data_IF_896053745125
#
_entry.id   IF_896053745125
#
_cell.length_a   1.000
_cell.length_b   1.000
_cell.length_c   1.000
_cell.angle_alpha   90.00
_cell.angle_beta   90.00
_cell.angle_gamma   90.00
#
_symmetry.space_group_name_H-M   'P 1'
#
loop_
_entity.id
_entity.type
_entity.pdbx_description
1 polymer ?
#
# COMPACT_ATOMS: atom_id res chain seq x y z
N UNK A 1 -59.50 27.86 37.82
CA UNK A 1 -59.47 29.41 36.96
C UNK A 1 -58.54 29.63 36.35
N UNK A 2 -58.30 29.92 35.39
CA UNK A 2 -57.42 30.25 34.32
C UNK A 2 -56.36 28.84 33.84
N UNK A 3 -56.85 28.43 32.86
CA UNK A 3 -56.34 27.99 31.66
C UNK A 3 -55.91 28.79 30.65
N UNK A 4 -54.52 28.76 30.28
CA UNK A 4 -53.58 29.51 29.25
C UNK A 4 -52.65 28.69 28.63
N UNK A 5 -53.12 28.05 27.09
CA UNK A 5 -51.65 27.39 26.77
C UNK A 5 -51.33 28.00 25.75
N UNK A 6 -50.14 27.03 25.55
CA UNK A 6 -49.38 27.73 24.95
C UNK A 6 -48.93 26.20 23.54
N UNK A 7 -48.44 26.66 22.43
CA UNK A 7 -48.79 25.78 20.80
C UNK A 7 -46.97 25.20 21.44
N UNK A 8 -46.90 23.75 21.13
CA UNK A 8 -45.30 23.67 20.75
C UNK A 8 -44.88 23.72 19.41
N UNK A 9 -44.31 25.21 18.75
CA UNK A 9 -44.21 25.66 17.56
C UNK A 9 -43.50 26.67 17.65
N UNK A 10 -42.10 26.56 17.98
CA UNK A 10 -40.69 27.45 18.34
C UNK A 10 -39.45 27.06 18.81
N UNK A 11 -38.94 25.90 17.93
CA UNK A 11 -37.62 25.66 18.17
C UNK A 11 -37.39 25.90 16.55
N UNK A 12 -36.77 27.00 16.10
CA UNK A 12 -36.45 27.58 14.94
C UNK A 12 -34.77 26.52 15.04
N UNK A 13 -34.72 25.67 14.17
CA UNK A 13 -33.50 25.23 13.70
C UNK A 13 -32.51 25.75 12.78
N UNK A 14 -31.51 26.81 14.04
CA UNK A 14 -30.33 27.65 12.89
C UNK A 14 -29.49 27.00 12.20
N UNK A 15 -28.72 27.62 11.19
CA UNK A 15 -28.18 26.96 9.57
C UNK A 15 -27.08 25.81 10.42
N UNK A 16 -27.00 24.68 9.44
CA UNK A 16 -26.17 23.73 9.60
C UNK A 16 -24.50 24.67 9.56
N UNK A 17 -23.88 24.79 11.01
CA UNK A 17 -22.25 25.25 10.72
C UNK A 17 -21.46 23.65 9.62
N UNK A 18 -21.38 23.46 8.87
CA UNK A 18 -20.62 22.62 8.27
C UNK A 18 -19.16 23.13 8.62
N UNK A 19 -18.66 22.02 9.09
CA UNK A 19 -17.23 22.27 9.28
C UNK A 19 -16.41 22.06 7.93
N UNK A 20 -16.30 22.71 7.79
CA UNK A 20 -15.20 23.13 5.86
C UNK A 20 -14.00 23.89 6.62
N UNK A 21 -13.26 22.85 7.20
CA UNK A 21 -11.94 22.94 7.52
C UNK A 21 -11.14 21.90 7.63
N UNK A 22 -10.51 21.25 6.52
CA UNK A 22 -8.89 20.82 6.57
C UNK A 22 -8.45 20.95 5.26
N UNK A 23 -9.79 19.90 4.41
CA UNK A 23 -9.78 19.18 3.43
C UNK A 23 -9.85 20.62 1.71
N UNK A 24 -10.13 21.74 2.32
CA UNK A 24 -10.16 22.52 0.83
C UNK A 24 -8.98 23.13 0.68
N UNK A 25 -8.21 23.31 1.92
CA UNK A 25 -6.85 23.67 1.55
C UNK A 25 -5.62 22.46 1.11
N UNK A 26 -6.22 21.47 1.23
CA UNK A 26 -5.55 20.64 0.65
C UNK A 26 -5.48 20.44 -0.82
N UNK A 27 -7.17 20.01 -1.19
CA UNK A 27 -7.69 20.14 -2.19
C UNK A 27 -7.08 20.76 -3.45
N UNK A 28 -6.80 22.55 -2.99
CA UNK A 28 -6.63 23.02 -3.84
C UNK A 28 -4.82 23.08 -3.90
N UNK A 29 -4.39 22.80 -3.13
CA UNK A 29 -2.61 22.57 -3.42
C UNK A 29 -2.55 21.36 -3.79
N UNK A 30 -3.21 20.26 -4.10
CA UNK A 30 -2.88 18.65 -5.07
C UNK A 30 -3.07 19.39 -6.41
N UNK A 31 -4.68 20.05 -6.53
CA UNK A 31 -4.98 20.84 -7.83
C UNK A 31 -3.66 21.12 -8.96
N UNK A 32 -3.54 22.19 -8.05
CA UNK A 32 -2.11 23.26 -8.43
C UNK A 32 -0.65 22.10 -8.68
N UNK A 33 -0.62 21.02 -7.88
CA UNK A 33 0.89 20.09 -8.27
C UNK A 33 0.66 19.37 -9.31
N UNK A 34 -0.88 18.86 -9.80
CA UNK A 34 -1.38 18.06 -10.84
C UNK A 34 -1.22 18.78 -12.50
N UNK A 35 -1.26 20.11 -12.48
CA UNK A 35 -1.54 20.77 -13.52
C UNK A 35 0.09 21.47 -14.15
N UNK A 36 0.88 21.14 -13.71
CA UNK A 36 2.16 21.71 -13.94
C UNK A 36 3.06 20.25 -14.90
N UNK A 37 2.55 19.41 -14.91
CA UNK A 37 3.18 18.10 -15.85
C UNK A 37 2.63 18.45 -17.34
N UNK A 38 3.48 18.95 -17.73
CA UNK A 38 3.99 19.27 -19.56
C UNK A 38 3.47 17.80 -20.16
N UNK A 39 2.65 17.61 -20.97
CA UNK A 39 2.22 16.60 -21.28
C UNK A 39 3.08 16.67 -22.96
N UNK A 40 3.84 16.67 -23.28
CA UNK A 40 4.46 16.67 -24.77
C UNK A 40 3.87 15.61 -25.41
N UNK A 41 2.64 16.22 -26.04
CA UNK A 41 1.79 15.46 -27.23
C UNK A 41 3.19 15.35 -28.33
N UNK A 42 3.40 13.85 -29.00
CA UNK A 42 3.99 13.85 -30.34
C UNK A 42 3.56 12.54 -30.95
N UNK A 43 3.00 12.11 -31.81
CA UNK A 43 3.19 10.92 -33.25
C UNK A 43 3.05 9.20 -32.76
N UNK A 44 1.70 8.96 -33.28
CA UNK A 44 1.60 7.48 -33.48
C UNK A 44 2.51 7.67 -34.72
N UNK A 45 2.93 6.06 -34.83
CA UNK A 45 2.78 5.21 -35.92
C UNK A 45 3.60 4.12 -35.59
N UNK A 46 3.00 3.04 -35.53
CA UNK A 46 3.65 1.12 -35.39
C UNK A 46 2.93 0.78 -33.93
N UNK A 47 1.96 -0.27 -35.62
CA UNK A 47 0.89 -1.34 -34.55
C UNK A 47 2.00 -3.30 -33.98
N UNK A 48 2.67 -2.41 -32.76
CA UNK A 48 2.58 -3.92 -31.80
C UNK A 48 2.02 -3.51 -30.68
N UNK A 49 1.60 -4.53 -29.90
CA UNK A 49 0.71 -4.92 -28.47
C UNK A 49 1.40 -3.62 -27.86
N UNK A 50 0.46 -2.79 -26.90
CA UNK A 50 0.35 -2.17 -25.70
C UNK A 50 1.67 -2.73 -24.82
N UNK A 51 2.88 -2.96 -24.81
CA UNK A 51 3.52 -3.33 -23.48
C UNK A 51 3.20 -2.18 -22.55
N UNK A 52 3.42 -2.25 -21.11
CA UNK A 52 3.17 -1.73 -19.90
C UNK A 52 4.00 -0.35 -19.83
N UNK A 53 5.50 -0.73 -20.76
CA UNK A 53 6.10 0.44 -20.80
C UNK A 53 5.58 2.04 -20.76
N UNK A 54 4.47 1.66 -21.70
CA UNK A 54 4.14 3.16 -22.45
C UNK A 54 3.28 4.06 -21.03
N UNK A 55 2.45 3.32 -19.93
CA UNK A 55 2.09 4.02 -18.72
C UNK A 55 2.94 4.49 -17.97
N UNK A 56 3.82 3.94 -17.67
CA UNK A 56 5.17 3.96 -16.50
C UNK A 56 6.01 5.25 -17.14
N UNK A 57 5.87 5.88 -18.12
CA UNK A 57 6.63 7.14 -18.66
C UNK A 57 5.86 8.24 -17.81
N UNK A 58 4.84 8.15 -17.00
CA UNK A 58 4.65 9.48 -16.41
C UNK A 58 4.69 9.30 -14.84
N UNK A 59 5.14 8.04 -14.52
CA UNK A 59 5.62 8.05 -12.61
C UNK A 59 7.25 8.21 -12.68
N UNK A 60 7.52 8.87 -11.66
CA UNK A 60 8.90 9.39 -11.15
C UNK A 60 9.45 7.45 -10.65
N UNK A 61 11.10 7.51 -10.63
CA UNK A 61 11.38 5.83 -10.47
C UNK A 61 11.03 5.53 -9.29
N UNK A 62 10.23 6.40 -8.08
CA UNK A 62 9.81 5.87 -6.62
C UNK A 62 8.82 5.39 -6.66
N UNK A 63 7.67 6.03 -7.25
CA UNK A 63 6.37 5.10 -7.55
C UNK A 63 6.18 3.94 -8.62
N UNK A 64 7.03 4.28 -9.57
CA UNK A 64 6.79 2.95 -10.93
C UNK A 64 7.20 1.40 -9.73
N UNK A 65 8.03 1.80 -8.64
CA UNK A 65 8.09 0.57 -7.88
C UNK A 65 6.57 0.29 -7.27
N UNK A 66 6.01 0.61 -7.02
CA UNK A 66 4.67 0.63 -6.42
C UNK A 66 3.59 -0.34 -7.01
N UNK A 67 3.83 0.04 -8.42
CA UNK A 67 3.21 -0.25 -9.83
C UNK A 67 3.49 -1.50 -9.88
N UNK A 68 4.48 -1.78 -9.89
CA UNK A 68 5.65 -3.19 -9.99
C UNK A 68 5.19 -4.33 -9.08
N UNK A 69 5.52 -3.90 -7.16
CA UNK A 69 5.22 -5.23 -6.55
C UNK A 69 3.91 -4.94 -6.89
N UNK A 70 2.77 -4.72 -7.23
CA UNK A 70 1.45 -4.91 -7.64
C UNK A 70 1.16 -5.77 -8.65
N UNK A 71 1.93 -5.69 -9.70
CA UNK A 71 1.94 -6.25 -11.01
C UNK A 71 2.91 -7.90 -10.39
N UNK A 72 4.13 -7.96 -9.59
CA UNK A 72 4.61 -9.01 -9.17
C UNK A 72 3.97 -9.52 -8.43
N UNK A 73 3.19 -9.24 -7.66
CA UNK A 73 2.56 -10.02 -6.82
C UNK A 73 1.17 -10.64 -7.20
N UNK A 74 0.69 -10.13 -8.08
CA UNK A 74 -0.48 -10.35 -8.69
C UNK A 74 -1.64 -9.76 -8.69
N UNK A 75 -1.53 -8.85 -7.24
CA UNK A 75 -2.50 -7.86 -6.95
C UNK A 75 -3.38 -7.41 -7.85
N UNK A 76 -2.75 -6.94 -8.96
CA UNK A 76 -3.31 -6.20 -10.05
C UNK A 76 -4.84 -7.53 -10.94
N UNK A 77 -4.42 -8.48 -11.57
CA UNK A 77 -4.97 -9.68 -11.77
C UNK A 77 -6.05 -10.46 -10.48
N UNK A 78 -5.68 -10.21 -9.59
CA UNK A 78 -6.37 -10.92 -8.64
C UNK A 78 -7.70 -10.26 -8.02
N UNK A 79 -7.42 -8.68 -7.71
CA UNK A 79 -8.39 -7.81 -7.58
C UNK A 79 -9.50 -6.48 -8.56
N UNK A 80 -8.50 -7.21 -10.18
CA UNK A 80 -9.14 -6.60 -11.38
C UNK A 80 -9.14 -4.87 -11.29
N UNK A 81 -7.58 -4.66 -10.97
CA UNK A 81 -7.23 -3.11 -10.68
C UNK A 81 -7.07 -2.65 -11.83
N UNK A 82 -8.22 -1.45 -11.94
CA UNK A 82 -7.81 -0.65 -13.50
C UNK A 82 -6.79 0.17 -13.17
N UNK A 83 -5.33 -0.46 -14.41
CA UNK A 83 -4.17 0.39 -14.13
C UNK A 83 -3.96 1.37 -14.33
N UNK A 84 -5.25 2.25 -15.34
CA UNK A 84 -5.08 3.43 -15.02
C UNK A 84 -5.48 4.26 -13.95
N UNK A 85 -6.63 4.35 -13.51
CA UNK A 85 -6.55 4.65 -11.95
C UNK A 85 -5.76 4.52 -11.14
N UNK A 86 -5.39 3.24 -10.76
CA UNK A 86 -4.23 2.99 -10.01
C UNK A 86 -2.71 3.74 -10.57
N UNK A 87 -2.23 4.11 -11.46
CA UNK A 87 -1.16 4.83 -11.90
C UNK A 87 -1.56 6.63 -11.65
N UNK A 88 -2.57 7.14 -11.97
CA UNK A 88 -3.26 7.95 -11.54
C UNK A 88 -3.38 8.52 -10.11
N UNK A 89 -3.79 7.67 -9.61
CA UNK A 89 -3.74 7.12 -8.09
C UNK A 89 -2.56 7.96 -7.46
N UNK A 90 -2.07 6.56 -7.65
CA UNK A 90 0.01 6.92 -7.70
C UNK A 90 0.99 8.01 -7.43
N UNK A 91 0.34 8.46 -8.67
CA UNK A 91 1.07 9.95 -9.17
C UNK A 91 0.35 10.96 -8.30
N UNK A 92 -0.61 10.94 -8.04
CA UNK A 92 -1.45 12.01 -7.29
C UNK A 92 -0.51 12.09 -5.60
N UNK A 93 -0.53 11.11 -4.83
CA UNK A 93 -0.01 10.38 -3.84
C UNK A 93 1.64 10.63 -3.74
N UNK A 94 2.21 10.45 -5.21
CA UNK A 94 3.68 10.51 -4.69
C UNK A 94 3.77 12.62 -4.86
N UNK A 95 3.01 13.34 -5.45
CA UNK A 95 2.71 14.58 -5.60
C UNK A 95 2.59 15.59 -4.21
N UNK A 96 1.73 14.84 -3.39
CA UNK A 96 1.15 15.49 -2.25
C UNK A 96 2.40 15.15 -0.88
N UNK A 97 3.40 14.24 -1.47
CA UNK A 97 4.49 13.75 -0.19
C UNK A 97 5.70 15.49 -0.86
N UNK A 98 5.87 15.82 0.46
CA UNK A 98 6.31 17.08 0.59
C UNK A 98 7.93 17.15 0.50
N UNK A 99 8.47 17.95 -0.41
CA UNK A 99 10.38 17.85 -0.30
C UNK A 99 10.38 18.56 1.16
N UNK A 100 11.08 17.48 1.78
CA UNK A 100 12.01 16.95 3.15
C UNK A 100 12.87 16.09 3.54
N UNK A 101 14.02 16.74 4.36
CA UNK A 101 15.01 16.01 3.63
C UNK A 101 14.92 14.52 4.18
N UNK A 102 13.52 13.90 4.78
CA UNK A 102 13.23 12.73 5.38
C UNK A 102 12.08 11.77 4.74
N UNK A 103 10.79 12.40 5.26
CA UNK A 103 9.55 12.11 5.39
C UNK A 103 9.43 12.84 3.90
N UNK A 104 9.32 12.17 2.69
CA UNK A 104 9.05 12.30 1.36
C UNK A 104 9.02 10.86 0.93
N UNK A 105 8.48 11.37 -0.82
CA UNK A 105 7.99 10.08 -1.67
C UNK A 105 9.21 8.93 -1.36
N UNK A 106 10.73 8.96 -1.36
CA UNK A 106 11.77 8.27 -1.25
C UNK A 106 11.93 7.56 0.06
N UNK A 107 10.90 7.66 1.12
CA UNK A 107 10.73 7.41 2.59
C UNK A 107 9.55 6.31 2.32
N UNK A 108 8.86 6.98 1.49
CA UNK A 108 7.56 5.97 1.80
C UNK A 108 8.14 5.03 0.47
N UNK A 109 8.81 5.04 -0.73
CA UNK A 109 9.04 3.87 -1.49
C UNK A 109 10.35 3.09 -0.91
N UNK A 110 11.18 3.42 0.04
CA UNK A 110 11.83 2.55 0.79
C UNK A 110 10.95 1.57 2.34
N UNK A 111 9.43 2.33 2.41
CA UNK A 111 9.00 1.49 3.45
C UNK A 111 8.13 0.54 2.54
N UNK A 112 7.73 0.87 1.84
CA UNK A 112 7.27 -0.05 0.56
C UNK A 112 7.74 -1.15 0.23
N UNK A 113 8.86 -0.92 -0.61
CA UNK A 113 9.98 -1.86 -0.86
C UNK A 113 10.54 -2.81 0.64
N UNK A 114 10.84 -2.47 1.94
CA UNK A 114 10.90 -2.80 3.47
C UNK A 114 9.81 -3.99 3.30
N UNK A 115 8.19 -3.79 3.21
CA UNK A 115 7.29 -4.55 3.84
C UNK A 115 7.57 -5.53 2.65
N UNK A 116 7.62 -5.58 1.27
CA UNK A 116 7.45 -6.41 0.54
C UNK A 116 8.49 -7.13 0.15
N UNK A 117 9.71 -6.86 0.70
CA UNK A 117 10.81 -7.79 0.57
C UNK A 117 10.69 -8.61 2.29
N UNK A 118 10.19 -8.08 3.05
CA UNK A 118 9.99 -8.84 4.60
C UNK A 118 8.98 -10.26 4.08
N UNK A 119 7.72 -9.68 3.17
CA UNK A 119 6.77 -10.43 2.71
C UNK A 119 6.68 -11.65 1.66
N UNK A 120 7.78 -11.14 1.19
CA UNK A 120 8.22 -12.36 -0.37
C UNK A 120 9.53 -13.43 0.17
N UNK A 121 10.44 -13.09 0.85
CA UNK A 121 11.69 -13.50 0.92
C UNK A 121 11.59 -14.59 1.38
N UNK A 122 11.82 -16.01 1.08
CA UNK A 122 12.51 -17.04 1.57
C UNK A 122 12.85 -17.15 3.01
N UNK A 123 12.20 -17.92 4.46
CA UNK A 123 12.59 -17.07 5.48
C UNK A 123 12.96 -19.15 6.23
N UNK A 124 13.90 -19.46 6.62
CA UNK A 124 14.63 -20.66 6.73
C UNK A 124 13.15 -21.55 7.95
N UNK A 125 13.14 -22.41 8.34
CA UNK A 125 12.18 -23.11 8.68
C UNK A 125 10.65 -22.75 9.03
N UNK A 126 10.21 -21.38 7.72
CA UNK A 126 8.96 -20.79 7.88
C UNK A 126 8.09 -22.18 7.58
N UNK A 127 7.00 -22.40 8.41
CA UNK A 127 6.18 -23.70 7.91
C UNK A 127 5.06 -23.09 6.82
N UNK A 128 4.57 -23.37 6.13
CA UNK A 128 3.33 -22.31 5.19
C UNK A 128 2.37 -23.26 5.32
N UNK A 129 1.37 -22.36 5.68
CA UNK A 129 -0.13 -23.11 6.11
C UNK A 129 -0.42 -23.27 4.65
N UNK A 130 -1.38 -24.63 4.92
CA UNK A 130 -2.01 -25.21 3.12
C UNK A 130 -3.06 -24.52 2.73
N UNK A 131 -3.44 -24.18 1.86
CA UNK A 131 -4.51 -23.75 1.49
C UNK A 131 -5.69 -24.78 1.52
N UNK A 132 -6.35 -24.75 2.68
CA UNK A 132 -7.63 -25.27 2.82
C UNK A 132 -8.49 -25.71 1.63
N UNK A 133 -8.36 -26.56 0.73
CA UNK A 133 -9.48 -26.99 -0.39
C UNK A 133 -10.94 -26.71 0.07
N UNK A 134 -11.22 -25.73 0.47
CA UNK A 134 -12.58 -25.16 0.51
C UNK A 134 -13.31 -24.89 -1.06
N UNK A 135 -13.77 -25.68 -1.35
CA UNK A 135 -14.39 -26.29 -2.46
C UNK A 135 -15.52 -24.64 -3.27
N UNK A 136 -14.87 -23.48 -2.82
CA UNK A 136 -15.29 -22.00 -3.27
C UNK A 136 -14.51 -20.95 -3.17
N UNK A 137 -13.76 -20.56 -4.39
CA UNK A 137 -12.93 -19.03 -4.32
C UNK A 137 -14.05 -17.97 -4.06
N UNK A 138 -13.89 -18.06 -2.29
CA UNK A 138 -14.38 -16.72 -2.23
C UNK A 138 -13.56 -15.36 -3.00
N UNK A 139 -13.61 -14.59 -3.24
CA UNK A 139 -12.64 -13.40 -3.93
C UNK A 139 -11.95 -13.19 -2.72
N UNK A 140 -10.64 -13.08 -3.05
CA UNK A 140 -9.70 -12.09 -1.38
C UNK A 140 -8.83 -13.37 -0.82
N UNK A 141 -9.45 -14.61 -0.27
CA UNK A 141 -9.03 -15.27 0.40
C UNK A 141 -7.43 -15.84 0.14
N UNK A 142 -7.25 -16.22 -1.05
CA UNK A 142 -6.08 -16.83 -1.07
C UNK A 142 -5.13 -15.91 -1.84
N UNK A 143 -3.88 -16.22 -1.42
CA UNK A 143 -2.40 -15.26 -1.53
C UNK A 143 -2.15 -15.08 -2.79
N UNK A 144 -2.21 -14.60 -3.77
CA UNK A 144 -1.38 -14.80 -5.10
C UNK A 144 -0.17 -15.00 -5.08
N UNK A 145 0.91 -14.32 -4.12
CA UNK A 145 2.11 -15.07 -3.99
C UNK A 145 2.00 -16.67 -4.10
N UNK A 146 0.91 -17.24 -3.85
CA UNK A 146 0.72 -18.35 -3.84
C UNK A 146 1.24 -19.00 -5.60
N UNK A 147 0.72 -18.08 -6.46
CA UNK A 147 0.62 -18.54 -8.08
C UNK A 147 1.99 -18.17 -8.51
N UNK A 148 2.41 -16.80 -7.97
CA UNK A 148 3.63 -16.48 -8.63
C UNK A 148 5.17 -17.23 -7.86
N UNK A 149 5.02 -17.77 -6.87
CA UNK A 149 5.73 -18.52 -6.26
C UNK A 149 6.09 -19.95 -7.02
N UNK A 150 4.55 -20.30 -6.55
CA UNK A 150 4.42 -22.39 -7.17
C UNK A 150 3.64 -21.98 -8.85
N UNK A 151 3.84 -21.15 -9.47
CA UNK A 151 2.96 -21.33 -11.01
C UNK A 151 4.23 -20.25 -11.80
N UNK A 152 4.49 -20.49 -13.09
CA UNK A 152 4.49 -19.91 -14.18
C UNK A 152 4.83 -18.59 -14.50
N UNK A 153 4.98 -18.04 -13.61
CA UNK A 153 5.93 -16.31 -13.57
C UNK A 153 7.45 -16.61 -13.04
N UNK A 154 8.38 -16.64 -14.23
CA UNK A 154 9.35 -16.83 -13.92
C UNK A 154 10.03 -15.89 -12.81
N UNK A 155 10.97 -15.68 -11.48
CA UNK A 155 11.63 -15.27 -10.83
C UNK A 155 12.64 -15.07 -11.52
N UNK A 156 13.45 -14.33 -12.04
CA UNK A 156 14.49 -13.65 -11.77
C UNK A 156 15.36 -13.40 -11.11
N UNK A 157 16.06 -13.13 -10.08
CA UNK A 157 16.56 -12.55 -9.11
C UNK A 157 17.45 -11.49 -9.59
N UNK A 158 17.59 -10.24 -9.28
CA UNK A 158 18.33 -9.14 -9.51
C UNK A 158 19.80 -9.37 -9.00
N UNK A 159 21.27 -9.99 -9.40
CA UNK A 159 21.73 -10.09 -9.41
C UNK A 159 22.70 -8.94 -8.74
N UNK A 160 22.72 -8.91 -7.32
CA UNK A 160 23.95 -7.53 -6.45
C UNK A 160 24.99 -8.08 -6.85
N UNK A 161 25.61 -6.46 -6.92
CA UNK A 161 27.27 -6.44 -7.55
C UNK A 161 27.86 -7.49 -6.96
N UNK A 162 29.14 -7.98 -7.86
CA UNK A 162 30.11 -8.69 -7.93
C UNK A 162 30.98 -8.48 -6.73
N UNK A 163 31.24 -9.66 -5.48
CA UNK A 163 32.47 -9.68 -5.01
C UNK A 163 33.12 -10.97 -5.59
N UNK A 164 34.19 -10.70 -5.92
CA UNK A 164 34.89 -11.65 -7.12
C UNK A 164 35.64 -12.80 -6.29
N UNK A 165 35.56 -14.21 -6.51
CA UNK A 165 35.92 -15.43 -6.40
C UNK A 165 36.17 -16.54 -7.24
N UNK A 166 36.68 -17.02 -7.44
CA UNK A 166 37.52 -17.15 -9.21
C UNK A 166 36.81 -18.59 -9.61
N UNK A 167 36.82 -17.64 -11.09
CA UNK A 167 36.42 -18.75 -12.08
C UNK A 167 36.74 -19.88 -12.23
N UNK A 168 35.91 -21.02 -12.52
CA UNK A 168 36.38 -22.37 -13.39
C UNK A 168 35.49 -22.01 -14.79
N UNK A 169 36.50 -21.60 -15.64
CA UNK A 169 36.45 -21.40 -17.35
C UNK A 169 35.80 -22.46 -17.84
N UNK A 170 34.50 -22.41 -18.92
CA UNK A 170 34.37 -23.09 -20.29
C UNK A 170 34.00 -24.79 -20.09
N UNK A 171 33.05 -24.42 -20.93
CA UNK A 171 32.62 -25.46 -22.19
C UNK A 171 31.17 -24.78 -22.76
N UNK A 172 30.94 -24.03 -23.89
CA UNK A 172 30.07 -23.98 -24.81
C UNK A 172 29.45 -25.39 -25.17
N UNK A 173 28.20 -25.47 -24.89
CA UNK A 173 27.38 -25.78 -26.00
C UNK A 173 26.04 -25.81 -26.17
N UNK A 174 25.61 -24.94 -27.03
CA UNK A 174 24.08 -24.84 -27.73
C UNK A 174 23.07 -25.70 -27.11
N UNK A 175 22.13 -25.17 -26.29
CA UNK A 175 21.25 -26.27 -26.35
C UNK A 175 19.96 -25.17 -25.97
N UNK A 176 18.66 -25.03 -27.14
CA UNK A 176 17.73 -24.73 -27.31
C UNK A 176 16.56 -24.21 -25.85
N UNK A 177 15.94 -23.70 -26.51
CA UNK A 177 14.74 -23.18 -25.80
C UNK A 177 13.88 -24.02 -24.47
N UNK A 178 14.21 -23.24 -23.33
CA UNK A 178 13.35 -24.18 -22.34
C UNK A 178 14.17 -23.15 -21.23
N UNK A 179 13.71 -22.16 -20.55
CA UNK A 179 13.88 -21.53 -19.61
C UNK A 179 13.57 -22.39 -18.05
N UNK A 180 14.58 -23.37 -17.57
CA UNK A 180 14.05 -24.38 -16.64
C UNK A 180 13.38 -22.97 -15.18
N UNK A 181 12.12 -23.56 -15.01
CA UNK A 181 11.92 -23.38 -13.51
C UNK A 181 13.01 -23.73 -12.93
N UNK A 182 14.19 -23.30 -11.87
CA UNK A 182 14.39 -23.89 -10.76
C UNK A 182 14.05 -24.73 -10.37
N UNK A 183 14.48 -25.90 -10.69
CA UNK A 183 13.32 -27.22 -10.03
C UNK A 183 14.03 -27.67 -8.44
N UNK A 184 13.40 -26.60 -7.39
CA UNK A 184 13.20 -27.25 -6.06
C UNK A 184 13.46 -28.73 -6.14
N UNK A 185 14.06 -29.07 -4.78
CA UNK A 185 14.10 -30.68 -4.23
C UNK A 185 12.57 -30.91 -4.00
N UNK A 186 12.24 -31.84 -5.21
CA UNK A 186 10.27 -32.72 -4.71
C UNK A 186 11.16 -33.98 -3.42
N UNK A 187 11.75 -33.72 -2.53
CA UNK A 187 11.94 -33.92 -1.31
C UNK A 187 11.24 -33.30 -0.39
N UNK A 188 9.97 -33.74 0.21
CA UNK A 188 8.76 -32.92 0.70
C UNK A 188 9.00 -32.28 2.06
N UNK A 189 10.40 -31.53 2.15
CA UNK A 189 10.59 -31.05 3.27
C UNK A 189 11.61 -29.57 2.68
N UNK A 190 10.51 -28.56 2.17
CA UNK A 190 11.20 -27.48 1.79
C UNK A 190 11.52 -26.17 2.83
N UNK A 191 13.13 -26.32 3.27
CA UNK A 191 13.55 -25.65 4.28
C UNK A 191 13.08 -24.26 4.26
N UNK A 192 12.41 -23.88 3.44
CA UNK A 192 11.99 -22.36 3.34
C UNK A 192 10.81 -22.28 3.56
N UNK A 193 9.74 -21.09 3.77
CA UNK A 193 8.54 -20.27 3.55
C UNK A 193 8.53 -19.11 3.20
N UNK A 194 7.85 -18.65 2.82
CA UNK A 194 7.29 -17.41 2.40
C UNK A 194 6.28 -16.39 3.42
N UNK A 195 6.46 -15.64 4.33
CA UNK A 195 6.23 -15.21 5.15
C UNK A 195 4.10 -14.91 4.59
N UNK A 196 4.24 -14.16 3.37
CA UNK A 196 3.47 -13.39 2.44
C UNK A 196 2.24 -14.42 2.12
N UNK A 197 2.86 -15.47 1.65
CA UNK A 197 2.31 -16.79 1.32
C UNK A 197 0.53 -16.89 2.56
N UNK A 198 0.88 -16.78 4.10
CA UNK A 198 0.29 -17.07 4.90
C UNK A 198 -0.93 -16.21 5.22
N UNK A 199 -0.89 -14.74 4.30
CA UNK A 199 -1.61 -13.81 4.55
C UNK A 199 -2.69 -13.59 3.11
N UNK A 200 -4.03 -13.52 3.31
CA UNK A 200 -5.15 -12.95 2.53
C UNK A 200 -4.63 -12.26 1.28
N UNK A 201 -4.60 -11.91 0.13
CA UNK A 201 -4.24 -11.18 -0.86
C UNK A 201 -4.55 -9.75 -0.33
N UNK A 202 -5.95 -9.52 0.43
CA UNK A 202 -6.60 -8.38 0.84
C UNK A 202 -5.64 -7.67 1.42
N UNK A 203 -5.00 -8.67 2.75
CA UNK A 203 -4.41 -8.11 4.07
C UNK A 203 -3.09 -7.82 3.14
N UNK A 204 -2.37 -8.10 2.42
CA UNK A 204 -0.84 -8.18 1.91
C UNK A 204 -1.28 -6.48 1.28
N UNK A 205 -2.79 -6.49 0.20
CA UNK A 205 -2.82 -4.93 -0.43
C UNK A 205 -3.23 -3.90 0.48
N UNK A 206 -3.09 -4.01 1.94
CA UNK A 206 -3.38 -3.32 2.58
C UNK A 206 -2.05 -2.72 3.00
N UNK A 207 -1.09 -3.78 3.76
CA UNK A 207 0.38 -3.79 3.97
C UNK A 207 1.43 -2.72 2.92
N UNK A 208 1.04 -2.91 1.67
CA UNK A 208 1.53 -2.08 0.26
C UNK A 208 1.10 -0.79 0.44
N UNK A 209 -0.41 -1.08 0.59
CA UNK A 209 -1.27 0.47 0.21
C UNK A 209 -0.79 1.46 1.81
N UNK A 210 -0.61 0.78 2.61
CA UNK A 210 -0.89 1.49 4.02
C UNK A 210 1.03 2.47 3.66
N UNK A 211 2.21 1.14 3.50
CA UNK A 211 3.18 1.88 3.45
C UNK A 211 3.63 3.16 2.09
N UNK A 212 2.83 2.89 1.36
CA UNK A 212 2.55 3.97 0.44
C UNK A 212 2.11 5.35 0.96
N UNK A 213 1.26 4.92 1.92
CA UNK A 213 0.49 6.65 2.23
C UNK A 213 0.87 6.76 3.57
N UNK A 214 2.05 6.25 4.34
CA UNK A 214 1.91 5.80 6.17
C UNK A 214 2.27 7.47 6.29
N UNK A 215 3.32 8.30 5.64
CA UNK A 215 3.64 9.68 6.09
C UNK A 215 3.49 10.65 4.83
N UNK A 216 1.75 10.59 4.03
CA UNK A 216 1.51 11.06 3.09
C UNK A 216 1.25 12.55 3.75
N UNK A 217 1.50 14.14 3.08
CA UNK A 217 1.63 15.42 3.82
C UNK A 217 2.14 15.65 5.04
N UNK A 218 3.63 14.86 5.03
CA UNK A 218 4.01 15.00 6.15
C UNK A 218 4.87 16.53 6.44
N UNK A 219 4.71 17.54 7.72
CA UNK A 219 5.15 18.68 7.72
C UNK A 219 6.70 18.78 8.02
N UNK A 220 7.45 17.45 8.21
CA UNK A 220 8.86 17.59 8.40
C UNK A 220 9.15 17.94 10.07
N UNK A 221 7.88 17.71 10.87
CA UNK A 221 7.53 18.25 12.48
C UNK A 221 7.13 16.78 12.97
N UNK A 222 6.96 16.69 14.15
CA UNK A 222 6.92 15.39 15.08
C UNK A 222 5.81 16.08 15.47
N UNK A 223 4.77 14.94 16.03
CA UNK A 223 3.35 14.77 17.03
C UNK A 223 3.57 16.15 18.38
N UNK A 224 4.86 15.72 19.09
CA UNK A 224 4.81 16.51 20.53
C UNK A 224 5.15 17.72 19.75
N UNK A 225 5.77 18.34 18.67
CA UNK A 225 5.88 19.64 18.04
C UNK A 225 4.19 20.24 17.60
N UNK A 226 3.82 19.44 17.08
CA UNK A 226 2.38 20.19 16.97
C UNK A 226 1.65 19.84 18.04
N UNK A 227 1.77 19.22 19.14
CA UNK A 227 0.38 19.59 20.51
C UNK A 227 1.21 20.75 21.25
N UNK A 228 2.67 20.92 21.14
CA UNK A 228 3.19 22.00 22.41
C UNK A 228 3.18 22.85 21.61
N UNK A 229 3.03 22.98 19.74
CA UNK A 229 1.97 24.45 19.42
C UNK A 229 1.32 24.73 18.96
N UNK A 230 0.30 23.69 19.40
CA UNK A 230 -1.35 24.06 19.41
C UNK A 230 -1.90 24.12 17.81
N UNK A 231 -1.18 23.39 17.32
CA UNK A 231 -1.15 23.53 15.98
C UNK A 231 -2.80 23.03 15.36
N UNK A 232 -3.07 23.67 14.76
CA UNK A 232 -4.30 22.98 14.40
C UNK A 232 -4.99 21.73 13.69
N UNK A 233 -3.67 20.74 13.44
CA UNK A 233 -4.01 19.31 12.79
C UNK A 233 -4.02 18.54 14.75
N UNK A 234 -3.36 19.04 15.76
CA UNK A 234 -3.17 18.56 17.03
C UNK A 234 -4.68 18.90 17.53
N UNK A 235 -5.13 19.94 17.57
CA UNK A 235 -6.51 20.00 17.77
C UNK A 235 -7.49 19.23 17.47
N UNK A 236 -7.60 19.12 16.06
CA UNK A 236 -8.32 18.22 15.00
C UNK A 236 -8.42 16.85 15.92
N UNK A 237 -7.23 16.30 15.40
CA UNK A 237 -7.21 15.17 16.06
C UNK A 237 -6.97 14.81 17.36
N UNK A 238 -6.88 15.85 18.55
CA UNK A 238 -7.44 15.87 20.25
C UNK A 238 -5.93 15.08 20.81
N UNK A 239 -4.75 15.62 20.24
CA UNK A 239 -3.79 15.47 20.34
C UNK A 239 -2.87 13.66 20.42
N UNK A 240 -3.72 12.99 19.68
CA UNK A 240 -3.74 11.47 19.88
C UNK A 240 -3.15 11.30 18.29
N UNK A 241 -2.02 10.96 17.95
CA UNK A 241 -0.96 10.17 16.69
C UNK A 241 -1.49 11.21 15.63
N UNK A 242 -1.24 12.53 15.72
CA UNK A 242 -1.87 13.32 14.82
C UNK A 242 -1.55 13.64 13.66
N UNK A 243 -0.15 13.17 13.43
CA UNK A 243 0.08 13.10 12.24
C UNK A 243 -0.08 11.56 11.15
N UNK A 244 -0.14 10.73 11.82
CA UNK A 244 -0.60 9.35 11.31
C UNK A 244 -1.90 9.38 11.30
N UNK A 245 -2.79 10.00 11.76
CA UNK A 245 -4.55 10.17 11.51
C UNK A 245 -4.71 11.09 10.47
N UNK A 246 -3.57 11.99 10.26
CA UNK A 246 -3.49 13.30 9.05
C UNK A 246 -3.22 12.34 7.49
N UNK A 247 -2.05 11.32 7.76
CA UNK A 247 -1.80 10.56 6.23
C UNK A 247 -2.76 9.61 6.36
N UNK A 248 -3.05 9.13 6.85
CA UNK A 248 -4.69 7.77 6.31
C UNK A 248 -5.75 9.24 6.51
N UNK A 249 -6.60 10.19 6.68
CA UNK A 249 -7.51 10.45 6.75
C UNK A 249 -7.00 11.53 5.06
N UNK A 250 -5.72 12.00 5.09
CA UNK A 250 -5.72 12.88 3.30
C UNK A 250 -5.39 12.09 2.49
N UNK A 251 -4.97 10.79 2.73
CA UNK A 251 -4.21 9.79 1.99
C UNK A 251 -6.17 8.98 1.36
N UNK A 252 -7.38 9.02 2.03
CA UNK A 252 -8.54 8.54 1.82
C UNK A 252 -9.42 9.25 1.31
N UNK A 253 -8.71 10.22 1.58
CA UNK A 253 -9.41 12.09 1.22
C UNK A 253 -8.83 12.00 -0.15
N UNK A 254 -7.72 12.02 -0.73
CA UNK A 254 -6.73 11.48 -2.14
C UNK A 254 -7.71 10.90 -3.20
N UNK A 255 -7.75 9.56 -2.56
CA UNK A 255 -8.86 8.31 -3.32
C UNK A 255 -9.80 8.59 -3.53
N UNK A 256 -10.60 8.89 -2.65
CA UNK A 256 -11.97 9.50 -2.60
C UNK A 256 -12.53 10.90 -3.36
N UNK A 257 -11.49 11.55 -3.78
CA UNK A 257 -11.73 13.10 -4.05
C UNK A 257 -11.92 13.31 -5.62
N UNK A 258 -11.55 12.10 -6.97
CA UNK A 258 -11.92 12.16 -7.85
C UNK A 258 -12.30 10.59 -8.79
N UNK A 259 -12.85 10.39 -9.36
CA UNK A 259 -13.11 9.30 -10.29
C UNK A 259 -12.27 8.26 -11.22
N UNK A 260 -11.18 9.36 -11.41
CA UNK A 260 -10.29 8.70 -11.60
C UNK A 260 -8.73 8.46 -10.76
N UNK A 261 -9.02 8.47 -10.00
CA UNK A 261 -8.12 7.96 -8.58
C UNK A 261 -8.93 6.65 -8.11
N UNK A 262 -10.49 6.69 -8.27
CA UNK A 262 -11.15 5.02 -7.94
C UNK A 262 -10.90 3.95 -8.50
N UNK A 263 -9.10 2.97 -8.28
CA UNK A 263 -8.89 2.27 -8.79
C UNK A 263 -9.53 0.88 -7.31
N UNK A 264 -10.30 0.96 -6.86
CA UNK A 264 -10.98 0.40 -6.11
C UNK A 264 -12.26 -0.34 -5.95
N UNK A 265 -12.71 0.56 -7.04
CA UNK A 265 -14.15 0.07 -8.10
C UNK A 265 -14.47 -0.87 -8.07
N UNK A 266 -13.83 -2.40 -8.13
CA UNK A 266 -13.97 -3.37 -8.17
C UNK A 266 -14.15 -4.35 -6.88
N UNK A 267 -13.55 -4.02 -5.85
CA UNK A 267 -13.88 -4.71 -4.48
C UNK A 267 -15.28 -4.47 -4.28
N UNK A 268 -15.76 -5.31 -3.77
CA UNK A 268 -17.09 -5.70 -2.97
C UNK A 268 -16.94 -4.50 -1.98
N UNK A 269 -18.36 -4.16 -1.08
CA UNK A 269 -18.28 -3.30 0.09
C UNK A 269 -17.88 -4.11 0.72
N UNK A 270 -17.83 -5.16 1.29
CA UNK A 270 -17.27 -5.85 2.75
C UNK A 270 -15.52 -5.77 2.14
N UNK A 271 -14.97 -6.68 1.04
CA UNK A 271 -13.78 -5.87 0.74
C UNK A 271 -13.08 -4.88 1.06
N UNK A 272 -13.13 -3.71 0.34
CA UNK A 272 -13.60 -2.21 0.65
C UNK A 272 -13.60 -1.64 2.00
N UNK A 273 -14.38 -1.97 2.89
CA UNK A 273 -14.56 -1.63 4.42
C UNK A 273 -13.30 -2.36 5.00
N UNK A 274 -13.47 -3.44 4.56
CA UNK A 274 -12.07 -4.54 5.43
C UNK A 274 -10.86 -3.85 4.95
N UNK A 275 -10.32 -3.77 3.81
CA UNK A 275 -8.80 -2.82 3.51
C UNK A 275 -9.33 -1.60 3.85
N UNK A 276 -10.00 -1.28 4.03
CA UNK A 276 -10.12 0.52 4.34
C UNK A 276 -9.20 0.48 5.83
N UNK A 277 -9.77 -0.75 7.08
CA UNK A 277 -9.95 -0.52 8.04
C UNK A 277 -8.46 -1.17 8.18
N UNK A 278 -7.88 -1.97 7.43
CA UNK A 278 -6.65 -2.65 8.25
C UNK A 278 -5.22 -1.63 7.37
N UNK A 279 -5.98 -0.75 6.34
CA UNK A 279 -5.21 0.51 5.74
C UNK A 279 -4.68 1.30 7.07
N UNK A 280 -5.80 1.99 7.74
CA UNK A 280 -5.79 2.59 8.63
C UNK A 280 -4.89 1.99 9.70
N UNK A 281 -5.50 0.80 10.44
CA UNK A 281 -4.83 0.46 11.24
C UNK A 281 -3.28 0.35 11.23
N UNK A 282 -2.93 -0.27 10.07
CA UNK A 282 -1.67 0.28 9.57
C UNK A 282 -0.92 0.87 9.75
N UNK A 283 -1.14 2.20 9.35
CA UNK A 283 -0.76 3.47 9.21
C UNK A 283 -0.67 4.53 10.65
N UNK A 284 -2.30 4.15 11.57
CA UNK A 284 -1.74 4.67 12.60
C UNK A 284 -1.11 3.53 13.56
N UNK A 285 -0.36 2.44 13.40
CA UNK A 285 0.66 1.35 13.93
C UNK A 285 2.13 1.96 13.87
N UNK A 286 2.17 2.90 12.93
CA UNK A 286 3.41 4.02 12.54
C UNK A 286 3.99 4.57 14.02
N UNK A 287 2.63 4.98 14.62
CA UNK A 287 3.02 5.88 15.29
C UNK A 287 4.01 5.62 16.65
N UNK A 288 5.69 6.49 16.76
CA UNK A 288 6.28 6.05 17.52
C UNK A 288 5.76 5.31 19.45
N UNK A 289 5.03 6.37 20.02
CA UNK A 289 4.27 6.41 20.91
C UNK A 289 3.73 5.27 21.01
N UNK A 290 2.81 4.17 20.17
CA UNK A 290 2.41 2.92 20.38
C UNK A 290 3.79 1.51 20.61
N UNK A 291 4.97 2.30 20.08
CA UNK A 291 6.09 0.77 19.68
C UNK A 291 6.24 -0.34 20.87
N UNK A 292 6.26 0.33 22.22
CA UNK A 292 5.73 -0.57 23.00
C UNK A 292 4.73 -1.41 23.43
N UNK A 293 3.76 -0.81 23.06
CA UNK A 293 2.64 -1.53 23.53
C UNK A 293 2.48 -2.50 22.54
N UNK A 294 3.02 -2.21 20.59
CA UNK A 294 2.76 -2.90 19.66
C UNK A 294 3.74 -4.61 20.29
N UNK A 295 4.96 -3.84 20.91
CA UNK A 295 6.17 -5.30 21.04
C UNK A 295 5.56 -5.80 21.74
N UNK A 296 5.27 -5.78 22.87
CA UNK A 296 4.48 -6.30 24.11
C UNK A 296 3.77 -7.22 23.43
N UNK A 297 2.57 -6.77 22.51
CA UNK A 297 1.49 -7.59 22.15
C UNK A 297 2.01 -8.80 21.37
N UNK A 298 2.67 -8.77 20.25
CA UNK A 298 3.67 -8.98 19.30
C UNK A 298 4.46 -10.26 20.33
N UNK A 299 5.36 -10.04 21.29
CA UNK A 299 5.95 -10.89 22.06
C UNK A 299 5.12 -11.74 22.81
N UNK A 300 3.87 -11.37 23.07
CA UNK A 300 2.79 -12.21 24.39
C UNK A 300 2.82 -13.21 23.14
N UNK A 301 2.13 -13.13 21.99
CA UNK A 301 1.40 -14.04 21.04
C UNK A 301 2.65 -14.91 20.33
N UNK A 302 3.64 -14.19 20.34
CA UNK A 302 5.15 -15.62 19.66
C UNK A 302 5.06 -16.68 20.53
N UNK A 303 5.36 -15.98 21.81
CA UNK A 303 5.39 -16.61 23.03
C UNK A 303 4.45 -17.72 23.34
N UNK A 304 3.32 -17.57 23.00
CA UNK A 304 1.84 -18.43 23.20
C UNK A 304 2.51 -19.50 22.38
N UNK A 305 2.46 -19.69 21.07
CA UNK A 305 2.90 -20.42 20.31
C UNK A 305 3.98 -21.06 20.09
N UNK A 306 5.31 -20.81 20.88
CA UNK A 306 6.28 -21.51 20.91
C UNK A 306 6.10 -22.62 22.20
N UNK A 307 6.34 -23.90 21.53
CA UNK A 307 6.73 -25.28 22.96
C UNK A 307 7.29 -24.67 24.13
N UNK A 308 7.55 -24.84 25.32
CA UNK A 308 7.87 -24.53 26.82
C UNK A 308 9.48 -25.51 26.61
#
# INVERSE_FOLDING_TARGET
MNNLGRSPSDFAIGPEMTVQMAGGKLRQKIDDRVCTGHATNNLGSLGLHPEPARSLNILNSSFQMSYRIFYDTGLIESFKIPEKEFLAFLHALECGYRDKPYHNRMHAADVLHGVYHLTSQPIAGLEQVPVTDSTQPESGQDSPLHQTYFGKRTWAPVRGPDLDGPTLKTASSAIDGTAAAQSYPSDGNMPYGIMGINFPALELMALYLAAAMHDFDHPGRTNAFLVTTHAPQAILYNDRSVLENHHAAAAWSLLLSRPEFDFLRNLDKAEFKRLRYLIIECVLATDLKRHFEILAEFTAKVSSCLPK
#
